data_IF_455382594261
#
_entry.id   IF_455382594261
#
_cell.length_a   1.000
_cell.length_b   1.000
_cell.length_c   1.000
_cell.angle_alpha   90.00
_cell.angle_beta   90.00
_cell.angle_gamma   90.00
#
_symmetry.space_group_name_H-M   'P 1'
#
loop_
_entity.id
_entity.type
_entity.pdbx_description
1 polymer ?
#
# COMPACT_ATOMS: atom_id res chain seq x y z
N UNK A 1 -3.81 14.05 -17.48
CA UNK A 1 -2.63 14.32 -18.24
C UNK A 1 -2.84 14.67 -19.59
N UNK A 2 -2.48 15.68 -19.98
CA UNK A 2 -2.47 16.09 -21.89
C UNK A 2 -1.20 15.04 -22.21
N UNK A 3 -1.58 14.81 -23.45
CA UNK A 3 -0.62 14.56 -24.73
C UNK A 3 -0.61 15.32 -25.84
N UNK A 4 0.27 14.81 -26.64
CA UNK A 4 0.74 15.76 -27.86
C UNK A 4 -0.58 16.49 -28.79
N UNK A 5 -1.47 15.61 -28.94
CA UNK A 5 -2.87 16.01 -29.26
C UNK A 5 -3.92 16.55 -27.90
N UNK A 6 -3.44 16.97 -26.63
CA UNK A 6 -4.79 17.30 -26.22
C UNK A 6 -4.32 19.32 -26.59
N UNK A 7 -5.69 19.52 -26.93
CA UNK A 7 -6.19 21.21 -26.68
C UNK A 7 -5.60 21.70 -25.96
N UNK A 8 -5.22 22.71 -25.44
CA UNK A 8 -4.84 23.58 -24.09
C UNK A 8 -6.07 23.77 -23.36
N UNK A 9 -6.73 24.35 -24.52
CA UNK A 9 -8.24 24.73 -23.70
C UNK A 9 -9.05 23.84 -23.10
N UNK A 10 -8.73 22.45 -23.66
CA UNK A 10 -9.78 21.64 -22.42
C UNK A 10 -8.56 21.18 -21.47
N UNK A 11 -7.27 21.34 -21.27
CA UNK A 11 -6.49 20.74 -20.47
C UNK A 11 -7.03 21.80 -19.33
N UNK A 12 -7.20 22.86 -19.69
CA UNK A 12 -7.13 24.02 -19.12
C UNK A 12 -9.05 24.15 -18.13
N UNK A 13 -10.13 23.90 -19.14
CA UNK A 13 -10.69 23.29 -18.82
C UNK A 13 -11.09 22.26 -17.84
N UNK A 14 -10.46 21.38 -17.83
CA UNK A 14 -10.72 20.16 -16.94
C UNK A 14 -9.75 20.56 -15.57
N UNK A 15 -8.89 20.82 -15.83
CA UNK A 15 -8.04 21.40 -14.58
C UNK A 15 -9.62 22.23 -13.44
N UNK A 16 -9.32 23.65 -14.17
CA UNK A 16 -11.16 24.18 -13.26
C UNK A 16 -11.80 23.13 -13.05
N UNK A 17 -12.86 22.63 -13.91
CA UNK A 17 -13.40 22.12 -13.59
C UNK A 17 -13.52 20.84 -12.26
N UNK A 18 -12.60 20.61 -12.23
CA UNK A 18 -12.18 19.09 -11.13
C UNK A 18 -11.36 20.07 -9.84
N UNK A 19 -11.27 21.37 -9.84
CA UNK A 19 -11.30 22.16 -8.74
C UNK A 19 -12.39 22.82 -8.12
N UNK A 20 -13.20 23.82 -9.18
CA UNK A 20 -14.33 24.13 -8.56
C UNK A 20 -15.02 23.63 -8.55
N UNK A 21 -15.64 22.63 -9.56
CA UNK A 21 -17.16 21.64 -9.22
C UNK A 21 -16.65 20.91 -8.83
N UNK A 22 -15.87 19.73 -8.82
CA UNK A 22 -15.55 18.71 -8.03
C UNK A 22 -15.00 18.62 -6.54
N UNK A 23 -14.36 20.07 -6.42
CA UNK A 23 -13.55 20.43 -5.41
C UNK A 23 -12.65 19.57 -5.22
N UNK A 24 -11.43 18.88 -6.31
CA UNK A 24 -10.35 18.01 -5.75
C UNK A 24 -9.32 19.26 -6.32
N UNK A 25 -8.30 18.50 -5.80
CA UNK A 25 -6.92 19.32 -5.91
C UNK A 25 -6.54 18.81 -7.64
N UNK A 26 -6.47 19.84 -8.19
CA UNK A 26 -5.51 19.09 -9.47
C UNK A 26 -4.32 19.15 -9.81
N UNK A 27 -3.79 18.16 -10.91
CA UNK A 27 -1.70 18.34 -10.76
C UNK A 27 -1.57 17.58 -12.58
N UNK A 28 -1.18 18.77 -13.01
CA UNK A 28 -1.06 18.55 -14.25
C UNK A 28 0.07 17.55 -14.34
N UNK A 29 0.29 16.61 -14.65
CA UNK A 29 0.87 14.86 -14.95
C UNK A 29 1.95 15.42 -16.58
N UNK A 30 3.03 14.83 -16.82
CA UNK A 30 4.02 14.65 -17.70
C UNK A 30 2.73 13.44 -18.34
N UNK A 31 3.01 13.02 -19.26
CA UNK A 31 2.75 11.41 -20.39
C UNK A 31 4.06 10.67 -20.04
N UNK A 32 3.84 10.45 -19.14
CA UNK A 32 5.05 9.35 -18.85
C UNK A 32 4.96 8.17 -18.04
N UNK A 33 5.56 6.77 -17.92
CA UNK A 33 5.26 5.82 -17.31
C UNK A 33 4.81 5.47 -16.06
N UNK A 34 3.51 5.14 -15.58
CA UNK A 34 3.09 5.12 -14.75
C UNK A 34 2.69 6.63 -13.83
N UNK A 35 2.69 7.36 -14.43
CA UNK A 35 2.60 8.86 -13.97
C UNK A 35 3.39 9.16 -12.75
N UNK A 36 2.54 9.91 -11.65
CA UNK A 36 3.38 10.39 -10.20
C UNK A 36 2.70 9.27 -9.40
N UNK A 37 1.57 9.31 -9.46
CA UNK A 37 0.87 8.42 -7.98
C UNK A 37 1.25 6.66 -8.49
N UNK A 38 1.25 6.23 -9.35
CA UNK A 38 1.78 4.85 -9.08
C UNK A 38 3.08 4.70 -9.29
N UNK A 39 4.31 5.43 -9.58
CA UNK A 39 5.63 5.65 -9.47
C UNK A 39 5.72 5.73 -7.59
N UNK A 40 5.26 6.38 -7.16
CA UNK A 40 5.19 6.42 -5.57
C UNK A 40 4.69 5.36 -4.81
N UNK A 41 3.71 5.25 -5.78
CA UNK A 41 2.95 3.62 -4.55
C UNK A 41 3.63 2.62 -5.02
N UNK A 42 4.40 2.33 -6.02
CA UNK A 42 5.77 1.31 -6.39
C UNK A 42 6.76 1.41 -5.53
N UNK A 43 7.52 2.37 -5.52
CA UNK A 43 8.43 3.04 -4.26
C UNK A 43 8.22 2.51 -2.91
N UNK A 44 6.70 3.37 -2.68
CA UNK A 44 6.65 2.84 -1.44
C UNK A 44 6.18 1.66 -0.51
N UNK A 45 5.44 0.55 -1.55
CA UNK A 45 5.65 -0.31 -1.56
C UNK A 45 6.91 -1.44 -1.47
N UNK A 46 7.35 -1.24 -2.47
CA UNK A 46 8.75 -1.75 -2.58
C UNK A 46 9.90 -1.62 -0.99
N UNK A 47 9.65 -0.41 -0.22
CA UNK A 47 10.47 0.25 0.71
C UNK A 47 9.37 -0.21 2.02
N UNK A 48 8.26 -0.77 1.93
CA UNK A 48 7.13 -1.03 3.34
C UNK A 48 7.69 -2.46 3.33
N UNK A 49 7.86 -3.38 1.83
CA UNK A 49 8.45 -4.68 2.27
C UNK A 49 10.13 -5.02 2.57
N UNK A 50 11.07 -3.89 2.22
CA UNK A 50 11.61 -4.25 2.46
C UNK A 50 12.31 -3.70 3.88
N UNK A 51 11.52 -2.91 4.34
CA UNK A 51 11.32 -2.65 5.96
C UNK A 51 10.44 -3.80 7.32
N UNK A 52 9.69 -4.06 6.24
CA UNK A 52 8.75 -5.32 7.17
C UNK A 52 9.63 -6.83 7.43
N UNK A 53 10.16 -6.87 5.94
CA UNK A 53 11.57 -8.32 6.20
C UNK A 53 12.80 -7.54 7.57
N UNK A 54 13.20 -6.38 7.48
CA UNK A 54 14.54 -5.77 7.56
C UNK A 54 14.19 -6.18 9.04
N UNK A 55 12.62 -5.55 9.85
CA UNK A 55 12.57 -5.23 10.86
C UNK A 55 11.55 -6.43 12.21
N UNK A 56 11.32 -7.67 10.93
CA UNK A 56 10.48 -8.80 11.61
C UNK A 56 9.00 -8.47 11.58
N UNK A 57 8.43 -7.62 11.10
CA UNK A 57 6.89 -7.39 11.04
C UNK A 57 6.01 -8.09 10.67
N UNK A 58 5.00 -8.46 11.57
CA UNK A 58 3.65 -8.83 10.72
C UNK A 58 3.33 -7.81 10.17
N UNK A 59 2.40 -8.68 9.18
CA UNK A 59 1.32 -7.64 8.09
C UNK A 59 0.70 -6.54 9.18
N UNK A 60 -0.11 -7.30 10.24
CA UNK A 60 -0.64 -6.58 10.79
C UNK A 60 -0.27 -5.03 11.85
N UNK A 61 1.11 -5.32 12.24
CA UNK A 61 1.53 -4.44 12.96
C UNK A 61 1.89 -3.34 11.52
N UNK A 62 2.62 -3.88 10.43
CA UNK A 62 2.70 -2.76 9.18
C UNK A 62 1.16 -2.03 8.82
N UNK A 63 0.33 -2.64 8.73
CA UNK A 63 -0.90 -1.93 8.19
C UNK A 63 -1.36 -1.60 9.53
N UNK A 64 -1.29 -1.46 10.79
CA UNK A 64 -2.12 -0.41 11.70
C UNK A 64 -0.64 0.65 11.75
N UNK A 65 0.75 0.70 11.39
CA UNK A 65 1.74 1.46 11.60
C UNK A 65 1.71 2.90 10.04
N UNK A 66 1.27 2.13 8.86
CA UNK A 66 0.83 2.59 7.82
C UNK A 66 -0.38 2.88 7.06
N UNK A 67 -1.48 3.14 7.89
CA UNK A 67 -2.37 3.20 7.85
C UNK A 67 -3.18 4.72 8.36
N UNK A 68 -3.72 5.19 9.42
CA UNK A 68 -4.05 6.29 10.13
C UNK A 68 -3.14 7.28 10.80
N UNK A 69 -2.13 6.13 11.32
CA UNK A 69 -0.93 6.87 11.78
C UNK A 69 -0.19 8.07 11.00
N UNK A 70 0.49 7.49 9.46
CA UNK A 70 0.47 8.20 8.46
C UNK A 70 -0.63 9.48 7.90
N UNK A 71 -1.62 8.88 8.50
CA UNK A 71 -2.93 9.88 7.78
C UNK A 71 -3.34 9.08 6.44
N UNK A 72 -2.96 8.02 6.36
CA UNK A 72 -3.59 7.32 5.15
C UNK A 72 -5.18 6.32 5.88
N UNK A 73 -5.68 5.44 4.76
CA UNK A 73 -6.93 5.04 4.66
C UNK A 73 -6.60 3.28 5.92
N UNK A 74 -7.78 2.85 6.73
CA UNK A 74 -7.52 2.45 7.54
C UNK A 74 -6.75 0.82 7.06
N UNK A 75 -6.99 0.70 5.52
CA UNK A 75 -6.21 -0.62 5.06
C UNK A 75 -4.99 -1.22 5.53
N UNK A 76 -4.20 0.02 5.89
CA UNK A 76 -2.64 0.11 5.82
C UNK A 76 -1.69 -0.30 4.28
N UNK A 77 -1.24 -1.01 4.32
CA UNK A 77 -0.50 -1.73 3.25
C UNK A 77 -0.54 -2.75 2.40
N UNK A 78 -0.65 -3.74 3.72
CA UNK A 78 -1.01 -5.34 3.04
C UNK A 78 -1.96 -5.23 3.05
N UNK A 79 -3.14 -4.80 3.70
CA UNK A 79 -4.30 -4.85 3.35
C UNK A 79 -4.80 -4.39 1.95
N UNK A 80 -4.31 -3.03 1.45
CA UNK A 80 -4.47 -2.31 0.46
C UNK A 80 -4.24 -3.30 -0.95
N UNK A 81 -2.95 -4.02 -0.78
CA UNK A 81 -2.56 -4.98 -1.81
C UNK A 81 -3.56 -5.87 -1.74
N UNK A 82 -4.16 -6.45 -1.07
CA UNK A 82 -5.60 -7.33 -1.43
C UNK A 82 -6.61 -6.65 -1.96
N UNK A 83 -6.77 -5.36 -1.57
CA UNK A 83 -7.90 -4.34 -2.20
C UNK A 83 -7.64 -4.34 -3.87
N UNK A 84 -6.06 -4.21 -4.40
CA UNK A 84 -5.94 -3.49 -5.58
C UNK A 84 -6.03 -4.97 -6.48
N UNK A 85 -5.78 -6.38 -5.41
CA UNK A 85 -4.93 -7.13 -6.43
C UNK A 85 -3.27 -7.38 -6.28
N UNK A 86 -3.06 -8.65 -5.98
CA UNK A 86 -1.62 -8.70 -5.93
C UNK A 86 -1.21 -8.74 -7.09
N UNK A 87 -1.75 -9.29 -8.22
CA UNK A 87 -1.37 -9.53 -9.41
C UNK A 87 -1.21 -8.63 -10.48
N UNK A 88 -2.12 -7.60 -9.57
CA UNK A 88 -2.47 -6.24 -10.72
C UNK A 88 -0.95 -5.38 -9.69
N UNK A 89 -0.86 -5.52 -8.52
CA UNK A 89 0.22 -4.17 -7.79
C UNK A 89 1.76 -5.46 -8.54
N UNK A 90 1.91 -6.54 -8.84
CA UNK A 90 3.24 -7.20 -9.91
C UNK A 90 3.17 -6.83 -10.93
N UNK A 91 2.02 -6.19 -11.72
CA UNK A 91 1.94 -6.00 -13.24
C UNK A 91 2.63 -4.57 -13.28
N UNK A 92 2.19 -3.65 -12.15
CA UNK A 92 2.25 -2.44 -12.25
C UNK A 92 3.87 -2.44 -11.80
N UNK A 93 4.33 -2.76 -11.02
CA UNK A 93 5.73 -2.55 -10.63
C UNK A 93 6.34 -3.55 -11.79
N UNK A 94 6.34 -3.91 -12.18
CA UNK A 94 6.79 -4.76 -13.56
C UNK A 94 7.03 -3.53 -14.56
N UNK A 95 6.40 -3.04 -15.05
CA UNK A 95 5.66 -1.99 -16.14
C UNK A 95 6.61 -0.71 -15.53
N UNK A 96 6.62 -0.33 -14.07
CA UNK A 96 7.56 0.63 -13.58
C UNK A 96 9.19 0.58 -13.77
N UNK A 97 8.97 -0.48 -12.91
CA UNK A 97 10.57 -0.94 -13.21
C UNK A 97 11.49 -1.28 -14.83
N UNK A 98 10.26 -1.46 -15.66
CA UNK A 98 10.79 -1.90 -16.79
C UNK A 98 10.90 -0.40 -17.25
N UNK A 99 10.09 0.35 -17.54
CA UNK A 99 10.21 1.72 -18.20
C UNK A 99 10.71 3.00 -17.85
N UNK A 100 11.00 2.92 -16.69
CA UNK A 100 11.82 4.13 -15.73
C UNK A 100 12.81 3.69 -15.96
N UNK A 101 13.54 4.23 -16.58
CA UNK A 101 15.04 3.92 -17.01
C UNK A 101 16.35 5.06 -16.01
N UNK A 102 15.39 6.10 -15.94
CA UNK A 102 16.13 7.13 -15.31
C UNK A 102 16.84 7.37 -13.61
N UNK A 103 16.12 6.49 -13.06
CA UNK A 103 15.90 6.55 -11.59
C UNK A 103 16.50 5.58 -10.91
N UNK A 104 17.50 5.38 -10.20
CA UNK A 104 18.34 4.76 -9.75
C UNK A 104 17.61 3.91 -8.67
N UNK A 105 16.61 4.31 -8.17
CA UNK A 105 15.79 3.53 -7.34
C UNK A 105 15.03 2.50 -8.03
N UNK A 106 14.51 2.56 -8.75
CA UNK A 106 13.70 1.67 -9.91
C UNK A 106 14.97 0.58 -10.59
N UNK A 107 15.75 1.31 -11.01
CA UNK A 107 17.39 0.26 -11.07
C UNK A 107 17.76 -0.68 -10.48
N UNK A 108 17.82 -0.43 -9.48
CA UNK A 108 17.89 -1.16 -7.81
C UNK A 108 16.31 -1.87 -7.98
N UNK A 109 15.49 -1.76 -7.93
CA UNK A 109 14.59 -2.59 -7.84
C UNK A 109 14.44 -3.55 -8.85
N UNK A 110 14.55 -3.14 -10.02
CA UNK A 110 14.43 -4.06 -11.06
C UNK A 110 15.55 -5.09 -10.73
N UNK A 111 16.73 -5.18 -9.95
CA UNK A 111 17.69 -5.90 -9.88
C UNK A 111 17.02 -6.50 -8.48
N UNK A 112 16.48 -6.27 -7.83
CA UNK A 112 16.12 -6.77 -6.14
C UNK A 112 15.45 -8.32 -6.48
N UNK A 113 15.70 -8.81 -5.78
CA UNK A 113 14.64 -10.39 -6.18
C UNK A 113 13.49 -10.00 -5.08
N UNK A 114 12.04 -10.74 -5.63
CA UNK A 114 11.21 -10.35 -5.47
C UNK A 114 11.21 -11.82 -3.57
N UNK A 115 10.04 -10.78 -3.00
CA UNK A 115 10.17 -11.09 -1.47
C UNK A 115 9.68 -12.96 -1.19
N UNK A 116 9.77 -14.26 -0.99
CA UNK A 116 9.35 -15.20 -0.87
C UNK A 116 8.11 -15.10 -1.11
N UNK A 117 6.99 -14.78 0.13
CA UNK A 117 5.94 -14.07 0.32
C UNK A 117 5.03 -13.78 -0.50
N UNK A 118 5.53 -13.05 -1.17
CA UNK A 118 4.97 -12.38 -2.64
C UNK A 118 4.82 -13.09 -3.56
N UNK A 119 5.70 -14.19 -3.68
CA UNK A 119 6.22 -15.35 -4.88
C UNK A 119 4.56 -16.55 -4.97
N UNK A 120 4.99 -16.50 -3.18
CA UNK A 120 4.00 -17.87 -2.69
C UNK A 120 2.49 -17.32 -3.32
N UNK A 121 2.39 -16.35 -2.89
CA UNK A 121 0.88 -15.40 -2.99
C UNK A 121 0.42 -15.46 -4.82
N UNK A 122 1.72 -15.15 -5.26
CA UNK A 122 1.59 -15.50 -7.07
C UNK A 122 1.07 -16.71 -7.51
N UNK A 123 2.20 -17.53 -6.94
CA UNK A 123 2.40 -18.90 -7.51
C UNK A 123 1.13 -19.80 -6.62
N UNK A 124 0.68 -19.16 -5.88
CA UNK A 124 -0.93 -20.41 -5.18
C UNK A 124 -2.29 -19.81 -5.67
N UNK A 125 -2.27 -18.16 -6.85
CA UNK A 125 -3.07 -17.49 -7.06
C UNK A 125 -4.14 -17.35 -5.77
N UNK A 126 -3.30 -16.79 -4.84
CA UNK A 126 -3.86 -15.96 -3.99
C UNK A 126 -3.79 -14.21 -3.60
N UNK A 127 -4.46 -13.73 -4.31
CA UNK A 127 -4.46 -12.54 -5.08
C UNK A 127 -5.33 -11.66 -4.75
N UNK A 128 -6.20 -11.62 -3.46
CA UNK A 128 -6.66 -10.64 -2.50
C UNK A 128 -8.23 -10.92 -2.16
N UNK A 129 -8.81 -10.18 -2.70
CA UNK A 129 -10.26 -10.34 -2.47
C UNK A 129 -10.83 -10.69 -3.46
N UNK A 130 -10.26 -10.76 -4.87
CA UNK A 130 -10.78 -11.15 -5.34
C UNK A 130 -11.01 -12.45 -5.84
N UNK A 131 -10.16 -13.25 -5.34
CA UNK A 131 -9.90 -14.67 -5.29
C UNK A 131 -10.21 -14.85 -3.55
N UNK A 132 -10.59 -14.16 -2.62
CA UNK A 132 -10.90 -14.73 -1.41
C UNK A 132 -9.77 -15.02 -0.47
N UNK A 133 -8.58 -15.18 -0.88
CA UNK A 133 -7.59 -14.89 -0.20
C UNK A 133 -6.08 -14.51 -0.60
N UNK A 134 -5.59 -13.91 -0.17
CA UNK A 134 -4.09 -12.75 -0.45
C UNK A 134 -3.34 -12.99 1.42
N UNK A 135 -2.47 -11.56 1.16
CA UNK A 135 -2.48 -11.36 2.47
C UNK A 135 -3.15 -11.33 4.36
N UNK A 136 -4.51 -11.48 3.61
CA UNK A 136 -5.45 -11.98 4.56
C UNK A 136 -6.84 -12.53 3.72
N UNK A 137 -6.96 -13.52 4.56
CA UNK A 137 -8.62 -14.50 4.38
C UNK A 137 -9.66 -14.31 4.97
N UNK A 138 -10.60 -14.17 4.67
CA UNK A 138 -11.36 -13.71 5.52
C UNK A 138 -12.71 -15.71 5.45
N UNK A 139 -12.42 -15.96 6.76
CA UNK A 139 -12.73 -17.30 6.84
C UNK A 139 -14.72 -17.60 6.72
N UNK A 140 -15.00 -18.57 6.76
CA UNK A 140 -16.52 -18.77 6.92
C UNK A 140 -17.04 -18.69 8.75
N UNK A 141 -16.07 -18.72 9.44
CA UNK A 141 -16.38 -18.97 10.80
C UNK A 141 -16.43 -17.88 11.66
N UNK A 142 -17.36 -17.32 12.66
CA UNK A 142 -17.20 -16.56 13.13
C UNK A 142 -17.00 -16.74 14.93
N UNK A 143 -16.40 -15.35 15.29
CA UNK A 143 -16.25 -15.66 16.97
C UNK A 143 -17.03 -15.17 17.58
N UNK A 144 -17.17 -15.23 18.72
CA UNK A 144 -17.86 -15.16 20.02
C UNK A 144 -19.20 -13.93 19.74
N UNK A 145 -18.72 -13.05 18.51
CA UNK A 145 -19.42 -11.82 18.74
C UNK A 145 -20.23 -11.70 17.41
N UNK A 146 -20.21 -12.95 16.97
CA UNK A 146 -20.83 -12.92 15.66
C UNK A 146 -20.29 -12.30 14.28
N UNK A 147 -18.69 -11.76 14.24
CA UNK A 147 -17.76 -11.52 13.87
C UNK A 147 -17.14 -12.54 12.84
N UNK A 148 -16.87 -12.02 11.45
CA UNK A 148 -16.16 -13.13 10.42
C UNK A 148 -14.71 -13.28 11.15
N UNK A 149 -14.04 -14.38 11.47
CA UNK A 149 -12.36 -14.91 11.68
C UNK A 149 -11.49 -14.23 10.36
N UNK A 150 -11.15 -13.84 10.56
CA UNK A 150 -10.12 -12.78 9.46
C UNK A 150 -8.61 -13.79 9.78
N UNK A 151 -8.08 -14.70 8.72
CA UNK A 151 -6.69 -14.86 8.96
C UNK A 151 -5.76 -13.86 8.39
N UNK A 152 -4.57 -14.31 8.79
CA UNK A 152 -3.59 -13.35 8.43
C UNK A 152 -2.34 -14.17 7.98
N UNK A 153 -1.65 -13.92 6.77
CA UNK A 153 0.16 -14.86 6.02
C UNK A 153 0.82 -14.47 7.39
N UNK A 154 1.59 -15.62 7.95
CA UNK A 154 2.51 -14.96 8.52
C UNK A 154 4.10 -15.17 7.61
N UNK A 155 4.61 -14.63 7.43
CA UNK A 155 5.51 -14.36 6.02
C UNK A 155 6.69 -14.97 5.89
N UNK A 156 6.64 -15.39 7.18
CA UNK A 156 8.17 -16.76 7.49
C UNK A 156 7.74 -17.98 7.24
N UNK A 157 6.44 -18.10 8.00
CA UNK A 157 6.36 -19.73 7.61
C UNK A 157 5.36 -20.23 6.45
N UNK A 158 4.92 -18.67 5.44
CA UNK A 158 3.23 -19.26 4.84
C UNK A 158 2.20 -20.03 5.18
N UNK A 159 2.33 -19.59 6.32
CA UNK A 159 1.04 -20.71 7.06
C UNK A 159 -0.22 -19.40 7.25
N UNK A 160 -1.15 -19.27 7.16
CA UNK A 160 -2.21 -18.64 7.77
C UNK A 160 -2.64 -19.08 9.06
N UNK A 161 -2.42 -17.81 9.98
CA UNK A 161 -2.78 -17.99 11.54
C UNK A 161 -4.16 -16.69 11.53
N UNK A 162 -4.57 -16.76 12.87
CA UNK A 162 -5.43 -16.22 13.01
C UNK A 162 -5.21 -14.62 13.70
N UNK A 163 -5.57 -13.72 12.63
CA UNK A 163 -5.29 -12.43 12.92
C UNK A 163 -5.56 -11.28 14.02
N UNK A 164 -4.03 -10.85 14.69
CA UNK A 164 -4.27 -10.43 16.02
C UNK A 164 -4.12 -8.57 15.78
N UNK A 165 -4.69 -7.74 16.31
CA UNK A 165 -4.80 -6.91 16.49
C UNK A 165 -3.35 -6.04 17.73
N UNK A 166 -2.49 -6.05 16.75
CA UNK A 166 -1.34 -5.29 17.25
C UNK A 166 -1.55 -3.99 18.19
N UNK A 167 -0.97 -4.29 19.62
CA UNK A 167 -0.73 -2.98 20.32
C UNK A 167 0.61 -2.74 20.55
N UNK A 168 0.51 -1.38 19.86
CA UNK A 168 2.15 -0.66 19.82
C UNK A 168 1.87 0.57 21.39
N UNK A 169 2.77 0.05 21.95
CA UNK A 169 3.13 1.06 23.27
C UNK A 169 3.30 2.47 22.96
N UNK A 170 4.04 2.67 22.33
CA UNK A 170 4.18 3.97 21.55
C UNK A 170 3.22 4.87 21.17
N UNK A 171 1.83 3.99 20.16
CA UNK A 171 1.23 4.38 20.18
C UNK A 171 0.00 4.79 20.77
N UNK A 172 -0.47 3.99 21.60
CA UNK A 172 -0.99 4.18 22.96
C UNK A 172 -0.63 5.52 23.89
N UNK A 173 1.05 5.98 24.51
CA UNK A 173 1.57 6.79 24.93
C UNK A 173 1.72 8.05 24.35
N UNK A 174 1.36 8.09 22.91
CA UNK A 174 1.72 9.30 22.02
C UNK A 174 0.19 9.66 22.05
N UNK A 175 -0.97 8.96 22.21
CA UNK A 175 -2.45 9.56 22.50
C UNK A 175 -2.74 9.91 23.65
N UNK A 176 -1.94 9.79 24.67
CA UNK A 176 -1.75 10.02 26.06
C UNK A 176 -1.58 11.46 26.15
N UNK A 177 -0.90 11.81 25.38
CA UNK A 177 0.24 13.50 25.02
C UNK A 177 -0.84 14.34 24.59
N UNK A 178 -1.28 15.32 25.67
CA UNK A 178 -2.00 16.38 25.02
C UNK A 178 -0.93 17.47 24.69
N UNK A 179 0.03 18.09 24.84
CA UNK A 179 0.81 18.41 24.06
C UNK A 179 1.05 18.19 22.95
N UNK A 180 1.18 18.98 21.39
CA UNK A 180 1.63 18.20 20.42
C UNK A 180 2.68 18.22 19.89
N UNK A 181 3.48 19.22 20.33
CA UNK A 181 5.11 19.18 19.85
C UNK A 181 5.63 17.55 21.20
N UNK A 182 5.47 17.43 21.93
CA UNK A 182 6.11 16.30 22.66
C UNK A 182 5.12 15.16 22.42
N UNK A 183 3.92 14.99 21.38
CA UNK A 183 3.62 13.56 21.21
C UNK A 183 4.40 13.48 19.55
N UNK A 184 4.71 14.78 19.26
CA UNK A 184 5.77 15.06 18.16
C UNK A 184 6.97 14.31 18.02
N UNK A 185 7.57 14.95 18.95
CA UNK A 185 8.80 14.06 20.17
C UNK A 185 8.88 12.78 19.83
N UNK A 186 8.16 12.37 20.35
CA UNK A 186 7.70 10.92 20.68
C UNK A 186 7.54 9.91 19.23
N UNK A 187 7.24 10.47 18.24
CA UNK A 187 6.74 9.97 17.47
C UNK A 187 7.81 10.12 16.08
N UNK A 188 8.74 10.83 16.48
CA UNK A 188 9.57 11.21 15.11
C UNK A 188 11.49 10.75 15.78
#
# INVERSE_FOLDING_TARGET
>A
IPTQDSLAELVEFFMNYGEINLGKQTVLCKDTPAFIANRIGVMSGAKVFELTEKFDLTIEEVDLLTGPILGRPKTGSFRLQDLVGIDTGDKVTKFVVQNVKEDSFFEKLNKATTPKFFNFLLENNFLGDKTGKGFYQKTKQRDENGRTIINALDLKTLEYRKSVRPKISLIKEAKGIEKIDRRFQLLI
#
